data_IF_545513438502
#
_entry.id   IF_545513438502
#
_cell.length_a   1.000
_cell.length_b   1.000
_cell.length_c   1.000
_cell.angle_alpha   90.00
_cell.angle_beta   90.00
_cell.angle_gamma   90.00
#
_symmetry.space_group_name_H-M   'P 1'
#
loop_
_entity.id
_entity.type
_entity.pdbx_description
1 polymer ?
#
# COMPACT_ATOMS: atom_id res chain seq x y z
N UNK A 1 31.85 8.98 -24.47
CA UNK A 1 31.12 9.71 -23.34
C UNK A 1 29.48 8.82 -23.43
N UNK A 2 29.88 8.32 -22.34
CA UNK A 2 28.02 7.60 -22.37
C UNK A 2 27.66 8.17 -20.86
N UNK A 3 26.30 8.82 -21.15
CA UNK A 3 25.49 9.42 -20.26
C UNK A 3 24.70 8.26 -19.65
N UNK A 4 25.18 7.72 -18.49
CA UNK A 4 24.36 7.25 -17.06
C UNK A 4 23.35 7.73 -17.15
N UNK A 5 22.21 7.36 -17.59
CA UNK A 5 20.83 8.05 -17.35
C UNK A 5 20.36 7.05 -15.93
N UNK A 6 20.48 8.16 -14.83
CA UNK A 6 20.29 7.51 -13.60
C UNK A 6 18.45 7.53 -13.36
N UNK A 7 17.79 6.55 -13.43
CA UNK A 7 16.36 6.10 -13.16
C UNK A 7 16.29 6.34 -11.84
N UNK A 8 15.35 7.62 -11.81
CA UNK A 8 15.30 7.99 -10.55
C UNK A 8 14.09 7.15 -9.58
N UNK A 9 14.84 6.32 -8.82
CA UNK A 9 14.63 5.30 -8.14
C UNK A 9 13.26 5.76 -6.84
N UNK A 10 12.11 5.76 -7.58
CA UNK A 10 11.11 6.23 -6.11
C UNK A 10 11.74 6.02 -4.89
N UNK A 11 11.31 6.97 -4.44
CA UNK A 11 12.25 7.05 -2.81
C UNK A 11 11.13 6.21 -2.01
N UNK A 12 11.85 5.64 -1.32
CA UNK A 12 11.43 4.22 -0.57
C UNK A 12 11.25 5.52 0.48
N UNK A 13 9.48 5.32 0.80
CA UNK A 13 9.06 6.64 2.14
C UNK A 13 10.01 5.95 3.60
N UNK A 14 10.68 7.03 4.00
CA UNK A 14 11.22 6.04 4.85
C UNK A 14 10.23 5.78 6.26
N UNK A 15 10.88 5.00 7.10
CA UNK A 15 9.64 4.61 8.05
C UNK A 15 9.61 4.94 9.41
N UNK A 16 9.68 6.22 9.23
CA UNK A 16 10.37 6.89 10.88
C UNK A 16 9.58 8.33 10.51
N UNK A 17 8.38 8.82 9.67
CA UNK A 17 7.78 9.63 9.91
C UNK A 17 5.79 9.62 10.42
N UNK A 18 5.74 10.65 10.70
CA UNK A 18 3.98 10.38 11.15
C UNK A 18 3.40 10.09 9.72
N UNK A 19 1.81 9.99 9.99
CA UNK A 19 0.88 9.80 9.02
C UNK A 19 1.22 11.44 8.33
N UNK A 20 1.22 11.51 6.91
CA UNK A 20 1.40 12.79 6.44
C UNK A 20 -0.07 13.04 5.28
N UNK A 21 -0.68 14.25 5.01
CA UNK A 21 -1.64 14.21 4.33
C UNK A 21 -1.66 13.85 3.00
N UNK A 22 -0.36 13.75 2.58
CA UNK A 22 0.07 13.25 1.43
C UNK A 22 -0.17 11.40 1.24
N UNK A 23 0.07 10.81 2.38
CA UNK A 23 -0.05 9.64 2.48
C UNK A 23 -1.75 9.03 2.35
N UNK A 24 -2.08 10.08 3.09
CA UNK A 24 -3.78 9.97 2.76
C UNK A 24 -4.49 10.18 1.37
N UNK A 25 -4.15 10.57 0.86
CA UNK A 25 -4.46 11.68 -0.66
C UNK A 25 -4.05 10.50 -1.95
N UNK A 26 -2.84 9.80 -1.50
CA UNK A 26 -2.00 8.70 -2.30
C UNK A 26 -3.12 7.43 -2.30
N UNK A 27 -3.40 7.22 -0.69
CA UNK A 27 -4.56 6.01 -0.71
C UNK A 27 -5.82 6.34 -1.37
N UNK A 28 -6.35 7.52 -1.51
CA UNK A 28 -7.84 7.82 -1.70
C UNK A 28 -7.27 7.89 -3.35
N UNK A 29 -6.13 8.26 -3.89
CA UNK A 29 -5.95 8.18 -5.29
C UNK A 29 -6.31 7.15 -5.87
N UNK A 30 -5.48 5.82 -5.09
CA UNK A 30 -5.62 4.31 -5.44
C UNK A 30 -6.86 3.74 -5.50
N UNK A 31 -7.19 4.14 -4.33
CA UNK A 31 -8.57 3.50 -4.23
C UNK A 31 -9.89 3.99 -5.44
N UNK A 32 -9.48 5.25 -6.19
CA UNK A 32 -10.57 6.26 -7.19
C UNK A 32 -9.86 5.31 -8.44
N UNK A 33 -8.78 4.61 -9.03
CA UNK A 33 -8.42 4.21 -10.05
C UNK A 33 -7.92 2.81 -10.21
N UNK A 34 -8.60 2.38 -9.08
CA UNK A 34 -8.31 0.84 -8.85
C UNK A 34 -9.66 0.01 -9.39
N UNK A 35 -9.28 -1.47 -9.12
CA UNK A 35 -10.75 -1.79 -9.16
C UNK A 35 -11.14 -2.78 -7.93
N UNK A 36 -11.94 -2.78 -7.39
CA UNK A 36 -11.99 -4.13 -5.83
C UNK A 36 -11.15 -3.67 -5.25
N UNK A 37 -10.85 -3.00 -4.87
CA UNK A 37 -9.66 -2.28 -3.54
C UNK A 37 -10.31 -2.91 -2.10
N UNK A 38 -9.19 -3.57 -1.56
CA UNK A 38 -9.50 -4.05 -0.34
C UNK A 38 -8.34 -3.53 0.73
N UNK A 39 -8.71 -3.16 2.18
CA UNK A 39 -7.64 -2.46 3.09
C UNK A 39 -7.30 -3.70 3.88
N UNK A 40 -5.88 -3.62 4.10
CA UNK A 40 -5.36 -4.67 5.32
C UNK A 40 -4.40 -3.64 5.97
N UNK A 41 -5.04 -3.50 7.60
CA UNK A 41 -4.81 -3.34 8.61
C UNK A 41 -3.32 -3.80 8.86
N UNK A 42 -2.03 -3.35 8.68
CA UNK A 42 -1.10 -3.75 9.84
C UNK A 42 -1.05 -2.51 10.98
N UNK A 43 -1.36 -3.68 12.29
CA UNK A 43 -0.87 -2.81 13.12
C UNK A 43 -0.04 -2.79 13.86
N UNK A 44 0.60 -1.62 14.75
CA UNK A 44 1.97 -0.81 14.87
C UNK A 44 2.20 -2.07 16.06
N UNK A 45 3.86 -2.27 15.65
CA UNK A 45 4.46 -3.43 16.39
C UNK A 45 5.35 -2.03 16.74
N UNK A 46 6.29 -2.83 17.28
CA UNK A 46 7.83 -2.02 18.04
C UNK A 46 8.45 -1.07 17.36
N UNK A 47 9.20 -1.55 15.86
CA UNK A 47 9.73 -0.85 15.01
C UNK A 47 8.77 0.27 14.23
N UNK A 48 7.39 -0.09 13.32
CA UNK A 48 6.38 0.24 12.83
C UNK A 48 5.62 1.11 13.55
N UNK A 49 5.13 2.29 13.03
CA UNK A 49 3.02 2.53 13.03
C UNK A 49 2.31 1.72 12.24
N UNK A 50 0.80 2.15 12.75
CA UNK A 50 0.26 1.43 11.66
C UNK A 50 0.34 2.04 10.23
N UNK A 51 -0.06 0.52 9.55
CA UNK A 51 0.55 0.80 8.65
C UNK A 51 -1.43 0.49 8.13
N UNK A 52 -1.77 0.80 6.59
CA UNK A 52 -3.00 0.74 5.90
C UNK A 52 -2.03 -0.13 4.32
N UNK A 53 -2.70 -1.31 4.25
CA UNK A 53 -2.26 -1.66 2.78
C UNK A 53 -3.34 -1.39 1.57
N UNK A 54 -3.53 -0.88 1.12
CA UNK A 54 -4.72 -1.26 -0.10
C UNK A 54 -4.03 -2.47 -1.07
N UNK A 55 -5.20 -2.98 -1.42
CA UNK A 55 -5.01 -4.32 -2.55
C UNK A 55 -6.16 -4.39 -3.41
N UNK A 56 -5.48 -3.91 -4.99
CA UNK A 56 -6.81 -3.93 -6.01
C UNK A 56 -7.07 -5.70 -6.42
N UNK A 57 -7.51 -5.87 -7.43
CA UNK A 57 -8.56 -6.95 -7.99
C UNK A 57 -7.04 -8.18 -8.49
N UNK A 58 -6.69 -7.30 -9.24
CA UNK A 58 -5.58 -7.42 -10.08
C UNK A 58 -3.93 -7.85 -9.15
N UNK A 59 -4.35 -7.54 -7.81
CA UNK A 59 -3.21 -7.77 -6.84
C UNK A 59 -2.13 -6.51 -6.90
N UNK A 60 -2.28 -5.70 -7.60
CA UNK A 60 -1.63 -4.36 -7.54
C UNK A 60 -1.58 -3.53 -6.12
N UNK A 61 -0.90 -3.43 -5.19
CA UNK A 61 -0.40 -2.75 -3.88
C UNK A 61 -0.01 -1.67 -3.37
N UNK A 62 -0.80 -0.71 -2.15
CA UNK A 62 0.40 0.03 -2.10
C UNK A 62 0.11 0.39 -0.57
N UNK A 63 1.09 0.81 0.18
CA UNK A 63 1.46 0.91 1.47
C UNK A 63 1.64 2.10 2.13
N UNK A 64 0.71 2.40 3.05
CA UNK A 64 1.20 3.67 3.49
C UNK A 64 0.34 3.80 4.87
N UNK A 65 1.35 5.18 5.76
CA UNK A 65 1.01 5.19 7.23
C UNK A 65 -0.56 5.57 7.27
N UNK A 66 -1.13 5.11 8.63
CA UNK A 66 -2.15 6.29 9.02
C UNK A 66 -2.42 5.90 10.27
N UNK A 67 -3.22 6.98 10.84
CA UNK A 67 -3.18 7.57 12.34
C UNK A 67 -4.28 6.41 13.13
N UNK A 68 -3.54 5.05 12.85
CA UNK A 68 -4.08 4.05 14.22
C UNK A 68 -4.98 3.14 13.17
N UNK A 69 -5.35 2.00 13.90
CA UNK A 69 -6.58 1.21 13.73
C UNK A 69 -7.93 2.25 13.38
N UNK A 70 -8.07 2.89 13.88
CA UNK A 70 -9.44 3.58 13.67
C UNK A 70 -9.33 4.74 12.91
N UNK A 71 -7.90 4.92 12.27
CA UNK A 71 -7.68 5.77 11.06
C UNK A 71 -8.06 5.05 10.21
N UNK A 72 -7.35 3.82 10.47
CA UNK A 72 -7.71 3.01 8.59
C UNK A 72 -9.69 2.73 8.76
N UNK A 73 -9.75 2.45 9.50
CA UNK A 73 -11.09 1.58 10.01
C UNK A 73 -11.97 3.08 9.43
N UNK A 74 -12.24 4.09 9.70
CA UNK A 74 -12.65 5.37 8.86
C UNK A 74 -12.46 5.81 7.62
N UNK A 75 -11.38 5.65 7.31
CA UNK A 75 -10.62 5.86 6.06
C UNK A 75 -11.66 5.09 4.76
N UNK A 76 -11.22 3.63 5.17
CA UNK A 76 -11.99 2.68 4.29
C UNK A 76 -13.29 2.72 4.20
N UNK A 77 -14.13 2.82 5.77
CA UNK A 77 -15.60 3.58 5.50
C UNK A 77 -16.06 4.46 5.00
N UNK A 78 -15.03 5.51 5.03
CA UNK A 78 -15.47 7.05 4.04
C UNK A 78 -15.17 6.51 2.49
N UNK A 79 -14.24 5.91 2.13
CA UNK A 79 -13.85 5.07 0.64
C UNK A 79 -15.32 3.94 0.62
N UNK A 80 -15.74 3.38 0.96
CA UNK A 80 -16.71 2.34 0.86
C UNK A 80 -16.21 1.12 0.66
N UNK A 81 -15.11 0.64 1.04
CA UNK A 81 -13.89 -0.63 0.77
C UNK A 81 -14.26 -1.02 1.74
N UNK A 82 -13.75 -3.07 1.88
CA UNK A 82 -13.94 -3.54 2.98
C UNK A 82 -12.62 -3.42 3.46
N UNK A 83 -12.27 -3.74 5.00
CA UNK A 83 -11.27 -3.65 5.73
C UNK A 83 -10.78 -5.00 6.49
N UNK A 84 -9.58 -5.75 6.57
CA UNK A 84 -9.67 -6.72 6.99
C UNK A 84 -8.07 -6.17 8.53
N UNK A 85 -8.13 -6.84 9.34
CA UNK A 85 -6.76 -7.09 10.04
C UNK A 85 -5.93 -8.41 9.10
N UNK A 86 -4.40 -7.97 9.08
CA UNK A 86 -3.75 -8.65 8.50
C UNK A 86 -3.03 -10.07 8.85
N UNK A 87 -3.45 -9.57 9.96
CA UNK A 87 -2.84 -10.61 11.37
C UNK A 87 -3.77 -11.65 11.55
N UNK A 88 -4.95 -11.63 11.01
CA UNK A 88 -6.07 -12.72 11.40
C UNK A 88 -6.68 -12.85 10.04
N UNK A 89 -6.15 -12.59 8.78
CA UNK A 89 -6.29 -13.33 7.48
C UNK A 89 -5.32 -13.34 6.52
N UNK A 90 -3.55 -12.67 6.90
CA UNK A 90 -2.69 -12.64 6.32
C UNK A 90 -3.04 -11.57 5.19
N UNK A 91 -2.29 -11.79 4.27
CA UNK A 91 -1.76 -11.31 2.44
C UNK A 91 -2.73 -12.41 1.99
N UNK A 92 -3.15 -11.66 0.91
CA UNK A 92 -4.28 -12.54 -0.11
C UNK A 92 -3.34 -12.68 -1.49
N UNK A 93 -3.95 -14.09 -1.79
CA UNK A 93 -2.76 -14.41 -2.89
C UNK A 93 -2.39 -14.05 -3.94
N UNK A 94 -3.65 -13.30 -4.34
CA UNK A 94 -3.05 -12.11 -5.81
C UNK A 94 -2.13 -10.79 -5.49
N UNK A 95 -1.66 -10.82 -3.75
CA UNK A 95 -0.65 -9.86 -4.01
C UNK A 95 1.01 -10.58 -4.81
N UNK A 96 0.94 -11.54 -3.76
CA UNK A 96 1.66 -12.57 -3.76
C UNK A 96 1.99 -12.86 -5.44
N UNK A 97 1.08 -13.18 -5.93
CA UNK A 97 0.98 -13.48 -7.48
C UNK A 97 1.67 -12.13 -8.16
N UNK A 98 0.89 -10.92 -7.71
CA UNK A 98 1.50 -9.54 -8.66
C UNK A 98 3.12 -9.27 -8.13
N UNK A 99 3.37 -9.61 -7.24
CA UNK A 99 4.99 -9.43 -6.34
C UNK A 99 6.08 -10.56 -7.82
N UNK A 100 5.36 -11.69 -7.61
CA UNK A 100 5.80 -13.09 -8.55
C UNK A 100 5.96 -12.14 -10.00
N UNK A 101 4.94 -11.82 -10.27
CA UNK A 101 4.75 -11.20 -12.08
C UNK A 101 5.74 -10.03 -12.22
N UNK A 102 5.85 -9.49 -11.03
CA UNK A 102 6.61 -7.89 -11.21
C UNK A 102 8.04 -8.76 -11.19
N UNK A 103 8.61 -9.60 -10.54
CA UNK A 103 10.01 -10.01 -10.20
C UNK A 103 10.13 -10.72 -11.81
N UNK A 104 9.46 -11.32 -11.83
CA UNK A 104 9.38 -12.42 -13.37
C UNK A 104 9.64 -10.93 -14.77
N UNK A 105 8.80 -10.06 -14.93
CA UNK A 105 8.83 -9.25 -15.56
C UNK A 105 9.05 -7.54 -15.36
N UNK A 106 10.68 -7.50 -14.78
CA UNK A 106 10.68 -6.17 -14.50
C UNK A 106 10.51 -5.00 -15.20
N UNK A 107 10.78 -5.28 -16.90
CA UNK A 107 10.60 -4.58 -17.59
C UNK A 107 9.26 -3.72 -18.11
N UNK A 108 8.25 -4.41 -17.70
CA UNK A 108 6.58 -4.02 -17.53
C UNK A 108 6.07 -2.90 -16.92
N UNK A 109 7.20 -2.85 -15.74
CA UNK A 109 6.30 -2.20 -14.19
C UNK A 109 7.41 -0.96 -13.74
#
# INVERSE_FOLDING_TARGET
MGLFRRRKQARVASHDRAADRADLEHLESFVRTRRGVEAYIEPRTTVTETTVMLIADDGEWTRRRIDGPDGARRFAHRMAIPVYDVRLMGYPQRMRDFNERRKRRPELY
#
